data_IF_048239545526
#
_entry.id   IF_048239545526
#
_cell.length_a   1.000
_cell.length_b   1.000
_cell.length_c   1.000
_cell.angle_alpha   90.00
_cell.angle_beta   90.00
_cell.angle_gamma   90.00
#
_symmetry.space_group_name_H-M   'P 1'
#
loop_
_entity.id
_entity.type
_entity.pdbx_description
1 polymer ?
#
# COMPACT_ATOMS: atom_id res chain seq x y z
N UNK A 1 -10.82 -11.58 1.31
CA UNK A 1 -9.68 -11.78 1.67
C UNK A 1 -9.60 -10.19 1.54
N UNK A 2 -8.73 -9.98 -0.30
CA UNK A 2 -8.92 -8.60 -0.87
C UNK A 2 -10.10 -7.81 -1.03
N UNK A 3 -10.35 -6.48 -1.00
CA UNK A 3 -11.35 -5.69 -1.64
C UNK A 3 -11.73 -6.11 -2.94
N UNK A 4 -13.04 -6.49 -3.33
CA UNK A 4 -13.64 -6.42 -4.68
C UNK A 4 -13.35 -5.30 -5.79
N UNK A 5 -13.61 -4.42 -4.98
CA UNK A 5 -13.21 -3.10 -5.91
C UNK A 5 -12.57 -1.95 -4.73
N UNK A 6 -11.66 -1.61 -4.88
CA UNK A 6 -10.54 -0.86 -3.22
C UNK A 6 -10.62 0.41 -3.97
N UNK A 7 -10.87 0.61 -5.14
CA UNK A 7 -10.61 1.84 -5.58
C UNK A 7 -12.36 2.82 -5.38
N UNK A 8 -13.16 1.90 -5.50
CA UNK A 8 -14.45 2.40 -5.03
C UNK A 8 -14.42 2.33 -3.86
N UNK A 9 -13.87 2.10 -2.72
CA UNK A 9 -13.52 1.89 -1.34
C UNK A 9 -13.56 3.10 -1.20
N UNK A 10 -12.36 3.46 -1.32
CA UNK A 10 -11.10 4.62 -1.02
C UNK A 10 -12.33 5.87 -1.63
N UNK A 11 -12.63 5.68 -2.87
CA UNK A 11 -13.76 7.20 -2.99
C UNK A 11 -14.39 7.50 -2.33
N UNK A 12 -15.35 6.56 -1.31
CA UNK A 12 -16.25 6.97 -0.74
C UNK A 12 -15.90 7.06 0.72
N UNK A 13 -14.25 7.05 1.05
CA UNK A 13 -14.18 7.77 2.72
C UNK A 13 -14.26 9.62 2.59
N UNK A 14 -14.97 9.35 3.74
CA UNK A 14 -14.83 10.76 4.00
C UNK A 14 -13.85 11.48 4.58
N UNK A 15 -13.59 11.44 5.14
CA UNK A 15 -12.07 11.99 6.14
C UNK A 15 -10.63 11.71 5.04
N UNK A 16 -10.31 13.01 4.50
CA UNK A 16 -9.43 13.05 3.71
C UNK A 16 -7.91 12.31 4.44
N UNK A 17 -7.75 11.97 5.50
CA UNK A 17 -6.28 11.77 5.73
C UNK A 17 -6.77 10.57 6.30
N UNK A 18 -7.74 9.34 6.13
CA UNK A 18 -8.17 8.13 6.17
C UNK A 18 -8.35 8.05 4.42
N UNK A 19 -8.92 8.92 4.04
CA UNK A 19 -8.48 7.86 2.23
C UNK A 19 -7.00 8.01 2.02
N UNK A 20 -6.30 9.01 1.89
CA UNK A 20 -4.80 8.96 2.09
C UNK A 20 -3.99 7.86 2.39
N UNK A 21 -4.58 7.04 3.63
CA UNK A 21 -4.09 6.44 4.37
C UNK A 21 -4.12 4.77 3.55
N UNK A 22 -5.62 4.94 3.31
CA UNK A 22 -6.08 3.88 2.22
C UNK A 22 -5.57 3.94 0.94
N UNK A 23 -5.08 4.82 0.43
CA UNK A 23 -4.37 5.09 -1.15
C UNK A 23 -2.98 4.49 -0.96
N UNK A 24 -2.40 5.23 -0.03
CA UNK A 24 -0.77 4.88 0.59
C UNK A 24 -0.76 3.03 0.98
N UNK A 25 -1.42 2.58 1.60
CA UNK A 25 -2.05 1.20 1.82
C UNK A 25 -2.18 0.27 0.17
N UNK A 26 -2.82 0.40 -0.43
CA UNK A 26 -3.18 0.16 -1.68
C UNK A 26 -1.97 0.05 -2.38
N UNK A 27 -1.31 1.33 -2.63
CA UNK A 27 -0.39 1.15 -3.95
C UNK A 27 0.80 0.85 -3.41
N UNK A 28 1.07 0.63 -2.17
CA UNK A 28 2.23 0.53 -1.70
C UNK A 28 2.56 -0.69 -1.04
N UNK A 29 1.33 -1.67 -0.50
CA UNK A 29 1.18 -2.96 0.48
C UNK A 29 1.98 -2.51 1.97
N UNK A 30 2.10 -1.71 2.06
CA UNK A 30 2.52 -1.13 3.75
C UNK A 30 1.70 -1.79 5.25
N UNK A 31 1.75 -2.39 6.45
CA UNK A 31 1.00 -2.83 7.06
C UNK A 31 0.39 -1.73 7.67
N UNK A 32 -0.54 -1.57 8.38
CA UNK A 32 -1.30 -0.47 8.76
C UNK A 32 -0.14 0.75 9.58
N UNK A 33 0.07 0.10 10.80
CA UNK A 33 1.23 1.01 10.98
C UNK A 33 2.19 1.97 10.09
N UNK A 34 2.62 1.29 8.97
CA UNK A 34 3.54 2.35 8.03
C UNK A 34 2.95 3.15 7.10
N UNK A 35 1.45 2.91 6.29
CA UNK A 35 0.24 3.70 6.01
C UNK A 35 0.07 5.07 7.33
N UNK A 36 -0.29 4.64 8.06
CA UNK A 36 -0.79 5.87 8.98
C UNK A 36 0.27 6.18 10.23
N UNK A 37 1.56 6.45 10.11
CA UNK A 37 2.67 7.05 10.91
C UNK A 37 3.64 7.19 10.05
N UNK A 38 3.97 8.22 9.28
CA UNK A 38 4.98 8.39 7.94
C UNK A 38 5.27 10.36 8.81
N UNK A 39 6.85 9.89 8.95
CA UNK A 39 7.55 11.18 9.21
C UNK A 39 8.59 11.94 7.92
N UNK A 40 8.34 13.15 7.70
CA UNK A 40 9.32 14.01 6.34
C UNK A 40 10.54 12.81 6.24
N UNK A 41 11.39 12.49 6.91
CA UNK A 41 12.45 11.75 6.94
C UNK A 41 12.44 10.83 6.12
N UNK A 42 11.92 9.96 6.15
CA UNK A 42 11.01 8.82 5.28
C UNK A 42 10.75 9.01 3.72
N UNK A 43 10.34 10.39 3.44
CA UNK A 43 10.27 10.83 2.33
C UNK A 43 11.75 11.01 1.03
N UNK A 44 11.76 9.65 -0.11
CA UNK A 44 12.77 9.77 -0.86
C UNK A 44 12.30 10.69 -1.96
N UNK A 45 11.73 11.05 -2.19
CA UNK A 45 10.79 12.07 -3.57
C UNK A 45 10.70 10.68 -5.01
N UNK A 46 10.71 11.42 -6.08
CA UNK A 46 9.81 10.61 -7.43
C UNK A 46 11.31 9.75 -7.72
N UNK A 47 11.22 9.05 -8.46
CA UNK A 47 12.37 8.13 -9.25
C UNK A 47 11.89 7.66 -10.12
N UNK A 48 12.20 6.15 -11.02
CA UNK A 48 11.05 5.00 -11.69
C UNK A 48 11.17 3.86 -11.23
N UNK A 49 9.83 2.95 -11.69
CA UNK A 49 9.60 1.61 -11.40
C UNK A 49 11.09 1.20 -11.79
N UNK A 50 11.82 0.06 -11.25
CA UNK A 50 12.87 -0.35 -12.26
C UNK A 50 12.61 -1.73 -12.94
N UNK A 51 11.19 -1.59 -12.88
CA UNK A 51 10.43 -2.73 -13.68
C UNK A 51 10.09 -2.64 -14.87
N UNK A 52 9.12 -1.91 -14.29
CA UNK A 52 8.04 -0.84 -15.65
C UNK A 52 8.35 0.48 -16.05
N UNK A 53 8.99 1.23 -15.51
CA UNK A 53 10.27 2.15 -15.89
C UNK A 53 8.77 3.67 -15.69
N UNK A 54 7.44 3.33 -14.57
CA UNK A 54 6.82 4.25 -14.54
C UNK A 54 7.52 5.57 -13.62
N UNK A 55 7.14 6.18 -13.34
CA UNK A 55 7.18 7.24 -12.41
C UNK A 55 6.86 6.62 -11.18
N UNK A 56 7.55 6.64 -10.31
CA UNK A 56 6.99 6.33 -8.48
C UNK A 56 7.99 7.04 -7.68
N UNK A 57 7.24 7.60 -6.67
CA UNK A 57 7.50 7.46 -5.11
C UNK A 57 8.40 6.92 -4.09
N UNK A 58 9.64 7.05 -3.59
CA UNK A 58 9.60 6.05 -2.61
C UNK A 58 9.76 6.54 -1.30
N UNK A 59 9.60 5.61 -0.25
CA UNK A 59 9.15 5.87 1.40
C UNK A 59 10.24 4.81 1.67
N UNK A 60 10.71 5.73 2.84
CA UNK A 60 11.66 4.18 3.84
C UNK A 60 10.37 3.90 4.58
N UNK A 61 10.65 2.59 5.21
CA UNK A 61 10.07 2.36 6.43
C UNK A 61 10.67 1.07 7.05
N UNK A 62 10.01 1.17 8.64
CA UNK A 62 10.85 0.01 8.81
C UNK A 62 9.59 -1.11 9.83
N UNK A 63 9.64 -1.81 8.90
CA UNK A 63 8.95 -3.63 9.04
C UNK A 63 8.99 -3.92 10.52
N UNK A 64 8.11 -4.87 10.15
CA UNK A 64 8.13 -5.82 11.55
C UNK A 64 9.56 -6.65 11.78
N UNK A 65 9.22 -7.07 12.90
CA UNK A 65 10.68 -7.18 13.55
C UNK A 65 12.24 -5.84 13.21
N UNK A 66 11.91 -4.73 12.82
CA UNK A 66 13.09 -3.59 13.33
C UNK A 66 13.17 -3.95 11.24
N UNK A 67 12.87 -4.37 10.07
CA UNK A 67 13.67 -4.38 8.76
C UNK A 67 13.55 -3.24 8.17
N UNK A 68 14.29 -2.75 7.93
CA UNK A 68 14.18 -1.68 6.91
C UNK A 68 13.49 -2.25 5.45
N UNK A 69 12.80 -0.92 4.83
CA UNK A 69 12.57 -1.36 3.83
C UNK A 69 11.86 0.11 3.22
N UNK A 70 11.93 -0.15 1.67
CA UNK A 70 11.56 0.54 0.44
C UNK A 70 10.27 0.79 0.19
N UNK A 71 9.28 1.76 0.33
CA UNK A 71 7.63 1.28 -0.57
C UNK A 71 7.64 2.52 -1.58
N UNK A 72 6.87 1.66 -2.51
CA UNK A 72 6.52 3.18 -3.32
C UNK A 72 5.29 2.89 -3.48
N UNK A 73 4.72 4.48 -4.09
CA UNK A 73 3.53 4.70 -3.82
C UNK A 73 3.47 5.65 -6.06
N UNK A 74 2.09 6.06 -6.36
CA UNK A 74 1.94 7.04 -7.26
C UNK A 74 2.90 8.62 -7.00
N UNK A 75 2.98 8.98 -8.06
CA UNK A 75 3.60 10.16 -7.72
C UNK A 75 1.84 11.57 -7.21
N UNK A 76 1.33 11.53 -7.37
CA UNK A 76 -0.03 11.98 -7.31
C UNK A 76 -0.61 11.33 -5.34
N UNK A 77 -0.41 10.21 -5.28
CA UNK A 77 -0.29 9.81 -3.88
C UNK A 77 0.87 10.64 -3.10
N UNK A 78 2.03 10.24 -3.35
CA UNK A 78 3.05 10.71 -2.63
C UNK A 78 2.97 12.50 -2.20
N UNK A 79 2.54 13.24 -3.91
CA UNK A 79 2.41 14.41 -3.76
C UNK A 79 0.94 14.84 -2.69
N UNK A 80 0.33 14.65 -2.28
CA UNK A 80 -0.94 14.18 -1.20
C UNK A 80 -0.25 14.38 -0.36
N UNK A 81 0.49 12.95 0.86
CA UNK A 81 1.36 13.08 1.51
C UNK A 81 2.24 13.80 1.85
N UNK A 82 3.11 14.66 0.66
CA UNK A 82 3.81 15.80 1.17
C UNK A 82 3.10 16.74 1.43
N UNK A 83 2.06 17.31 1.17
CA UNK A 83 1.22 18.70 1.07
C UNK A 83 0.86 18.40 2.73
N UNK A 84 0.46 17.27 3.38
CA UNK A 84 -0.64 16.94 4.35
C UNK A 84 0.89 17.26 5.81
N UNK A 85 2.18 16.61 5.18
CA UNK A 85 3.31 16.64 6.14
C UNK A 85 4.02 18.18 6.49
N UNK A 86 3.79 18.67 5.05
CA UNK A 86 4.09 20.38 5.01
C UNK A 86 3.26 21.04 5.79
N UNK A 87 1.81 20.72 6.00
CA UNK A 87 0.78 21.52 6.63
C UNK A 87 0.98 20.98 7.98
N UNK A 88 0.89 19.69 8.41
CA UNK A 88 0.78 18.82 10.00
C UNK A 88 2.59 18.46 10.58
N UNK A 89 3.47 18.58 9.93
CA UNK A 89 4.48 18.26 10.51
C UNK A 89 4.89 16.64 10.39
N UNK A 90 3.89 16.18 9.86
CA UNK A 90 4.37 14.30 10.12
C UNK A 90 2.71 14.01 9.24
N UNK A 91 2.29 12.73 8.89
CA UNK A 91 1.53 12.41 8.67
C UNK A 91 0.74 11.32 9.87
N UNK A 92 0.05 11.57 10.89
CA UNK A 92 0.03 10.65 11.65
C UNK A 92 -2.07 10.45 11.75
N UNK A 93 -2.44 9.25 11.98
CA UNK A 93 -3.47 8.88 11.84
C UNK A 93 -3.95 7.71 12.62
N UNK A 94 -5.08 8.00 13.43
CA UNK A 94 -5.18 7.08 14.82
C UNK A 94 -5.48 5.18 13.47
N UNK A 95 -4.96 4.24 13.99
CA UNK A 95 -5.61 2.83 13.70
C UNK A 95 -6.80 2.37 13.94
N UNK A 96 -7.07 3.15 14.64
CA UNK A 96 -8.79 2.63 14.72
C UNK A 96 -9.29 3.30 14.67
N UNK A 97 -9.11 4.94 14.28
CA UNK A 97 -10.14 5.47 13.66
C UNK A 97 -9.69 5.15 12.00
N UNK A 98 -8.93 4.93 11.61
CA UNK A 98 -8.81 4.55 9.87
C UNK A 98 -9.64 2.94 10.02
N UNK A 99 -9.56 2.43 10.56
CA UNK A 99 -10.24 0.69 10.73
C UNK A 99 -11.71 1.03 10.91
N UNK A 100 -12.50 1.89 11.38
CA UNK A 100 -13.90 2.09 11.53
C UNK A 100 -13.95 2.83 9.83
N UNK A 101 -13.19 3.74 9.32
CA UNK A 101 -13.62 4.37 7.90
C UNK A 101 -13.50 3.36 7.06
N UNK A 102 -12.76 2.02 7.40
CA UNK A 102 -12.35 1.17 5.55
C UNK A 102 -13.45 0.32 6.10
N UNK A 103 -14.48 -0.04 7.49
CA UNK A 103 -15.53 -1.05 7.52
C UNK A 103 -16.49 0.34 6.95
N UNK A 104 -16.60 1.38 7.64
CA UNK A 104 -18.02 2.22 7.02
C UNK A 104 -17.88 2.61 5.47
N UNK A 105 -16.56 2.16 4.91
CA UNK A 105 -16.63 2.24 3.19
C UNK A 105 -16.80 0.75 2.89
N UNK A 106 -16.95 0.19 3.31
CA UNK A 106 -17.29 -1.26 3.12
C UNK A 106 -18.60 -1.65 2.80
N UNK A 107 -19.24 -0.64 3.99
CA UNK A 107 -20.89 -0.82 4.28
C UNK A 107 -21.39 -0.37 3.09
N UNK A 108 -20.62 0.95 3.04
CA UNK A 108 -21.24 1.59 1.76
C UNK A 108 -21.15 1.14 0.42
N UNK A 109 -19.82 0.72 -0.16
CA UNK A 109 -20.06 0.19 -0.98
C UNK A 109 -20.68 -1.28 -1.42
N UNK A 110 -21.08 -1.95 -0.07
CA UNK A 110 -21.83 -2.98 -0.67
C UNK A 110 -20.70 -4.52 -0.49
N UNK A 111 -19.37 -4.10 -0.34
CA UNK A 111 -18.21 -4.64 -0.13
C UNK A 111 -17.73 -5.85 1.55
N UNK A 112 -17.29 -6.65 1.32
CA UNK A 112 -16.66 -7.72 2.50
C UNK A 112 -15.97 -6.98 3.48
N UNK A 113 -16.22 -6.71 4.67
CA UNK A 113 -14.98 -6.28 5.39
C UNK A 113 -13.66 -7.01 5.67
N UNK A 114 -12.33 -6.60 4.71
CA UNK A 114 -11.43 -7.22 4.85
C UNK A 114 -10.60 -6.37 5.30
N UNK A 115 -10.88 -5.55 6.63
CA UNK A 115 -9.80 -5.03 7.41
C UNK A 115 -8.64 -4.37 6.50
N UNK A 116 -7.40 -3.31 6.99
CA UNK A 116 -6.61 -2.49 6.20
C UNK A 116 -5.70 -3.71 5.67
N UNK A 117 -5.77 -4.93 5.81
CA UNK A 117 -5.05 -6.06 5.43
C UNK A 117 -5.51 -6.42 4.48
N UNK A 118 -6.94 -6.08 4.06
CA UNK A 118 -7.55 -6.33 2.52
C UNK A 118 -6.78 -5.70 1.21
N UNK A 119 -6.26 -4.53 1.72
CA UNK A 119 -5.82 -3.75 0.67
C UNK A 119 -4.38 -4.36 0.30
N UNK A 120 -3.50 -4.40 1.47
CA UNK A 120 -2.37 -5.46 1.21
C UNK A 120 -2.68 -6.39 0.02
N UNK A 121 -3.87 -7.66 0.07
CA UNK A 121 -4.04 -8.57 -0.75
C UNK A 121 -3.83 -7.78 -2.09
N UNK A 122 -4.75 -6.38 -2.04
CA UNK A 122 -5.26 -6.35 -3.47
C UNK A 122 -3.71 -5.67 -4.13
N UNK A 123 -2.68 -5.30 -3.43
CA UNK A 123 -1.55 -4.60 -3.97
C UNK A 123 -1.09 -5.75 -4.25
N UNK A 124 -0.79 -6.79 -3.64
CA UNK A 124 0.09 -7.93 -4.07
C UNK A 124 -0.45 -8.56 -5.32
N UNK A 125 -1.46 -8.92 -5.17
CA UNK A 125 -2.44 -9.31 -6.48
C UNK A 125 -2.17 -8.40 -7.77
N UNK A 126 -2.63 -6.85 -7.30
CA UNK A 126 -2.00 -6.09 -8.63
C UNK A 126 -0.66 -5.96 -9.18
N UNK A 127 -0.17 -5.73 -8.54
CA UNK A 127 1.44 -5.66 -8.73
C UNK A 127 2.33 -6.99 -9.26
N UNK A 128 1.69 -8.31 -9.00
CA UNK A 128 2.19 -9.39 -9.31
C UNK A 128 1.68 -9.28 -11.38
N UNK A 129 0.63 -8.66 -11.52
CA UNK A 129 -0.24 -8.95 -12.28
C UNK A 129 0.44 -7.35 -13.40
N UNK A 130 0.97 -6.63 -12.69
CA UNK A 130 1.57 -5.84 -13.29
C UNK A 130 3.13 -6.08 -13.82
N UNK A 131 3.93 -6.64 -12.74
CA UNK A 131 4.87 -7.22 -13.40
C UNK A 131 4.93 -7.93 -14.49
N UNK A 132 4.26 -9.34 -14.05
CA UNK A 132 3.81 -10.51 -15.49
C UNK A 132 3.14 -9.08 -17.21
N UNK A 133 2.75 -8.17 -16.82
CA UNK A 133 2.38 -7.44 -17.92
C UNK A 133 3.64 -6.65 -18.43
N UNK A 134 4.52 -6.70 -18.04
CA UNK A 134 5.55 -5.62 -18.10
C UNK A 134 6.81 -7.14 -18.46
N UNK A 135 6.32 -8.01 -18.71
CA UNK A 135 7.60 -9.53 -19.23
C UNK A 135 8.25 -9.57 -18.02
N UNK A 136 8.05 -9.42 -16.77
CA UNK A 136 8.63 -9.90 -15.98
C UNK A 136 8.37 -11.40 -15.53
N UNK A 137 9.83 -12.33 -15.54
CA UNK A 137 9.21 -14.06 -14.79
C UNK A 137 8.37 -13.68 -13.91
N UNK A 138 7.87 -14.97 -13.93
CA UNK A 138 7.01 -15.39 -12.92
C UNK A 138 7.71 -15.52 -11.33
N UNK A 139 8.91 -16.15 -11.57
CA UNK A 139 9.73 -16.14 -10.16
C UNK A 139 10.34 -14.69 -10.05
N UNK A 140 10.83 -14.11 -10.68
CA UNK A 140 11.15 -12.81 -10.44
C UNK A 140 10.18 -11.80 -9.96
N UNK A 141 8.94 -11.89 -10.38
CA UNK A 141 7.42 -11.31 -10.08
C UNK A 141 7.63 -11.69 -8.37
N UNK A 142 7.21 -12.61 -8.37
CA UNK A 142 6.74 -13.24 -7.04
C UNK A 142 7.94 -12.58 -5.95
N UNK A 143 9.38 -12.74 -6.56
CA UNK A 143 10.36 -12.58 -5.78
C UNK A 143 10.35 -10.92 -5.30
N UNK A 144 9.60 -9.99 -6.38
CA UNK A 144 9.73 -8.91 -6.19
C UNK A 144 8.18 -8.20 -5.07
N UNK A 145 7.07 -8.94 -5.39
CA UNK A 145 6.24 -8.98 -4.91
C UNK A 145 6.69 -9.04 -3.17
N UNK A 146 7.18 -10.45 -2.90
CA UNK A 146 7.48 -11.12 -1.21
C UNK A 146 8.12 -9.83 -0.91
N UNK A 147 9.35 -9.11 -1.61
CA UNK A 147 10.62 -7.88 -0.88
C UNK A 147 9.47 -6.51 -0.81
N UNK A 148 8.93 -6.27 -1.79
CA UNK A 148 7.71 -5.06 -1.54
C UNK A 148 7.22 -5.45 0.04
N UNK A 149 6.55 -6.45 0.29
CA UNK A 149 5.59 -7.00 0.69
C UNK A 149 6.62 -7.06 2.65
N UNK A 150 7.69 -7.31 2.38
CA UNK A 150 8.75 -6.97 3.53
C UNK A 150 8.51 -8.85 3.65
N UNK A 151 7.80 -9.95 3.01
CA UNK A 151 8.21 -11.34 3.78
C UNK A 151 9.93 -11.53 3.22
N UNK A 152 10.25 -12.88 4.13
CA UNK A 152 11.20 -13.25 4.06
C UNK A 152 11.20 -14.67 2.98
N UNK A 153 9.97 -14.89 2.93
CA UNK A 153 9.82 -16.13 2.12
C UNK A 153 8.90 -16.08 1.20
N UNK A 154 8.87 -16.50 -0.22
CA UNK A 154 8.01 -16.38 -1.24
C UNK A 154 6.87 -17.36 -0.59
N UNK A 155 6.99 -18.38 0.16
CA UNK A 155 5.60 -19.42 0.44
C UNK A 155 4.87 -18.17 1.15
N UNK A 156 4.66 -17.52 1.80
CA UNK A 156 4.28 -15.75 2.13
C UNK A 156 3.52 -15.65 1.06
N UNK A 157 4.18 -15.20 -0.12
CA UNK A 157 3.78 -14.54 -0.91
C UNK A 157 2.74 -15.39 -1.43
N UNK A 158 2.60 -16.25 -1.85
CA UNK A 158 1.73 -17.72 -2.59
C UNK A 158 0.40 -17.06 -1.98
N UNK A 159 0.63 -17.29 -0.05
CA UNK A 159 -0.89 -17.12 0.16
C UNK A 159 -1.54 -16.05 -0.02
N UNK A 160 -0.96 -14.68 -0.35
CA UNK A 160 -1.17 -13.26 -0.51
C UNK A 160 -2.08 -13.07 -1.85
N UNK A 161 -1.53 -14.11 -2.52
CA UNK A 161 -1.47 -14.36 -4.29
C UNK A 161 -2.75 -15.09 -4.32
N UNK A 162 -3.05 -15.99 -3.76
CA UNK A 162 -3.97 -17.44 -3.31
C UNK A 162 -3.71 -18.23 -4.66
N UNK A 163 -2.60 -18.56 -4.52
CA UNK A 163 -1.95 -19.83 -5.53
C UNK A 163 -1.17 -20.85 -4.01
N UNK A 164 -1.52 -21.16 -2.99
CA UNK A 164 -1.22 -21.61 -2.23
C UNK A 164 -2.00 -22.86 -2.20
#
# INVERSE_FOLDING_TARGET
RNYADPNKLICVMKNPAHQLAAKIQYESGLRIAGATSIRPEQLRGITSDKFTGKAVAHLNYIGKGGKAGIAQMSPDTYGQLVEHIARHGSFAVSQDGYRGALKQAAKLTGQQYNGSHGLRWNFARERFYELQAAHVSYETALGAVSNELGHNRIQITYHYLGLD
#
